data_IF_493905458001
#
_entry.id   IF_493905458001
#
_cell.length_a   1.000
_cell.length_b   1.000
_cell.length_c   1.000
_cell.angle_alpha   90.00
_cell.angle_beta   90.00
_cell.angle_gamma   90.00
#
_symmetry.space_group_name_H-M   'P 1'
#
loop_
_entity.id
_entity.type
_entity.pdbx_description
1 polymer ?
#
# COMPACT_ATOMS: atom_id res chain seq x y z
N UNK A 1 7.62 6.12 7.21
CA UNK A 1 6.94 5.41 6.85
C UNK A 1 6.66 3.91 8.27
N UNK A 2 6.04 3.44 8.54
CA UNK A 2 6.21 2.67 9.33
C UNK A 2 5.93 1.40 9.05
N UNK A 3 7.13 0.04 9.05
CA UNK A 3 7.02 -1.35 8.26
C UNK A 3 6.81 -2.09 9.20
N UNK A 4 5.80 -3.46 9.80
CA UNK A 4 5.99 -4.38 10.39
C UNK A 4 5.83 -5.80 9.86
N UNK A 5 5.69 -5.63 8.24
CA UNK A 5 5.48 -6.78 7.41
C UNK A 5 6.89 -8.08 7.18
N UNK A 6 7.33 -8.79 8.50
CA UNK A 6 8.07 -9.59 8.16
C UNK A 6 8.29 -10.54 6.98
N UNK A 7 9.12 -9.91 5.93
CA UNK A 7 9.22 -11.49 5.03
C UNK A 7 10.49 -12.02 5.05
N UNK A 8 10.78 -13.55 4.50
CA UNK A 8 11.31 -14.08 4.44
C UNK A 8 11.54 -14.22 2.88
N UNK A 9 12.90 -13.85 2.39
CA UNK A 9 14.04 -13.61 1.33
C UNK A 9 14.74 -15.04 0.84
N UNK A 10 14.90 -15.93 1.76
CA UNK A 10 15.99 -16.86 1.85
C UNK A 10 16.28 -18.20 2.71
N UNK A 11 16.90 -18.95 2.98
CA UNK A 11 16.45 -20.02 4.26
C UNK A 11 16.64 -19.85 5.23
N UNK A 12 17.58 -18.65 5.71
CA UNK A 12 18.10 -18.18 7.12
C UNK A 12 17.83 -16.32 6.67
N UNK A 13 17.23 -15.52 6.16
CA UNK A 13 17.27 -14.46 5.98
C UNK A 13 15.51 -13.97 6.10
N UNK A 14 15.50 -13.28 6.81
CA UNK A 14 14.30 -12.66 7.12
C UNK A 14 14.53 -11.10 7.15
N UNK A 15 13.30 -10.21 6.64
CA UNK A 15 13.81 -8.59 6.55
C UNK A 15 12.72 -7.81 6.27
N UNK A 16 12.80 -6.80 7.27
CA UNK A 16 11.41 -5.73 7.08
C UNK A 16 11.86 -5.14 6.09
N UNK A 17 11.09 -5.24 4.76
CA UNK A 17 11.10 -4.21 3.30
C UNK A 17 10.19 -3.17 3.41
N UNK A 18 10.71 -2.10 2.62
CA UNK A 18 9.75 -1.08 2.24
C UNK A 18 8.79 -1.46 1.36
N UNK A 19 7.55 -1.30 1.25
CA UNK A 19 6.93 -1.91 0.07
C UNK A 19 6.83 -0.85 -1.15
N UNK A 20 7.32 0.33 -0.41
CA UNK A 20 7.30 1.07 -1.88
C UNK A 20 8.80 1.51 -2.52
N UNK A 21 10.14 1.67 -1.90
CA UNK A 21 11.21 2.13 -2.19
C UNK A 21 11.82 0.64 -2.56
N UNK A 22 11.38 -1.25 -1.81
CA UNK A 22 11.97 -2.10 -1.83
C UNK A 22 13.01 -1.83 -0.69
N UNK A 23 13.65 -0.89 -0.22
CA UNK A 23 14.42 -1.11 0.39
C UNK A 23 14.28 -1.91 1.99
N UNK A 24 15.58 -2.72 2.17
CA UNK A 24 15.68 -3.58 3.75
C UNK A 24 16.15 -2.63 4.74
N UNK A 25 15.13 -2.24 5.48
CA UNK A 25 15.03 -1.56 6.89
C UNK A 25 15.61 -2.59 7.69
N UNK A 26 15.21 -3.83 7.97
CA UNK A 26 15.90 -4.29 9.05
C UNK A 26 16.36 -5.91 8.36
N UNK A 27 17.43 -6.45 8.58
CA UNK A 27 17.25 -8.13 8.07
C UNK A 27 17.61 -8.66 9.68
N UNK A 28 17.65 -9.90 9.77
CA UNK A 28 17.73 -10.96 11.00
C UNK A 28 17.72 -12.60 10.11
N UNK A 29 18.62 -13.66 10.60
CA UNK A 29 18.31 -14.36 10.55
C UNK A 29 17.05 -15.41 10.87
N UNK A 30 16.50 -15.14 12.04
CA UNK A 30 14.99 -15.42 12.61
C UNK A 30 14.07 -14.46 12.53
N UNK A 31 13.07 -14.72 12.47
CA UNK A 31 11.49 -13.93 12.54
C UNK A 31 11.54 -13.33 13.82
N UNK A 32 12.22 -13.64 15.21
CA UNK A 32 11.71 -13.14 16.28
C UNK A 32 12.82 -12.13 16.21
N UNK A 33 14.10 -12.57 15.99
CA UNK A 33 15.37 -11.06 16.01
C UNK A 33 14.69 -9.72 15.30
N UNK A 34 13.94 -9.84 14.25
CA UNK A 34 13.67 -8.55 13.88
C UNK A 34 12.53 -7.64 14.85
N UNK A 35 12.85 -5.95 14.60
CA UNK A 35 12.29 -5.27 15.57
C UNK A 35 10.30 -5.83 15.04
N UNK A 36 9.44 -4.87 15.91
CA UNK A 36 8.07 -5.12 15.77
C UNK A 36 7.66 -4.37 14.29
N UNK A 37 8.52 -3.35 14.24
CA UNK A 37 8.43 -2.31 12.82
C UNK A 37 9.49 -1.50 12.67
N UNK A 38 10.05 -1.48 11.56
CA UNK A 38 10.90 0.02 11.16
C UNK A 38 10.70 1.03 10.84
N UNK A 39 10.87 2.01 10.67
CA UNK A 39 10.71 3.17 9.84
C UNK A 39 11.81 3.56 8.81
N UNK A 40 11.16 3.69 7.84
CA UNK A 40 11.52 4.04 6.62
C UNK A 40 11.37 5.80 6.28
N UNK A 41 12.34 6.23 6.14
CA UNK A 41 12.53 7.34 5.37
C UNK A 41 12.17 7.54 4.30
N UNK A 42 11.74 6.95 3.65
CA UNK A 42 11.20 7.25 2.41
C UNK A 42 9.57 8.06 2.39
N UNK A 43 9.51 8.08 3.31
CA UNK A 43 7.52 8.26 3.98
C UNK A 43 7.98 9.72 4.05
N UNK A 44 9.40 10.12 4.64
CA UNK A 44 10.03 11.13 5.55
C UNK A 44 10.01 12.38 4.37
N UNK A 45 10.07 11.76 3.25
CA UNK A 45 10.62 12.93 2.20
C UNK A 45 9.25 13.80 1.62
N UNK A 46 8.98 14.43 2.26
CA UNK A 46 8.44 15.87 2.02
C UNK A 46 6.88 15.57 1.93
N UNK A 47 6.14 14.54 2.35
CA UNK A 47 4.36 14.47 2.40
C UNK A 47 4.13 14.80 0.93
N UNK A 48 4.78 15.06 0.06
CA UNK A 48 4.40 15.32 -1.61
C UNK A 48 4.05 13.87 -2.04
N UNK A 49 4.10 12.27 -1.65
CA UNK A 49 3.59 11.35 -2.27
C UNK A 49 2.16 11.55 -1.77
N UNK A 50 1.22 11.43 -3.15
CA UNK A 50 -0.48 11.58 -2.63
C UNK A 50 -0.87 10.18 -1.97
N UNK A 51 -1.84 10.38 -1.03
CA UNK A 51 -2.02 9.69 0.00
C UNK A 51 -2.57 8.07 -0.54
N UNK A 52 -2.97 8.67 -2.43
CA UNK A 52 -3.54 7.27 -3.16
C UNK A 52 -2.84 7.88 -4.17
N UNK A 53 -2.26 6.70 -5.31
CA UNK A 53 -1.63 7.22 -6.84
C UNK A 53 -2.39 5.70 -7.59
N UNK A 54 -2.81 5.76 -8.65
CA UNK A 54 -2.96 5.05 -9.83
C UNK A 54 -1.90 4.82 -10.42
N UNK A 55 -2.10 3.12 -11.28
CA UNK A 55 -0.63 3.24 -11.38
C UNK A 55 -1.46 2.23 -12.55
N UNK A 56 -0.52 1.44 -13.52
CA UNK A 56 -0.64 0.63 -14.43
C UNK A 56 -0.03 -0.67 -14.12
N UNK A 57 -0.97 -1.85 -13.59
CA UNK A 57 -0.53 -2.50 -13.16
C UNK A 57 0.66 -3.75 -14.43
N UNK A 58 1.05 -4.72 -13.88
CA UNK A 58 1.86 -5.90 -15.18
C UNK A 58 0.72 -6.26 -16.01
N UNK A 59 -0.23 -6.34 -15.84
CA UNK A 59 -1.08 -6.94 -16.65
C UNK A 59 -2.43 -6.02 -17.42
N UNK A 60 -1.67 -4.42 -17.33
CA UNK A 60 -2.33 -3.55 -18.33
C UNK A 60 -3.47 -3.27 -17.39
N UNK A 61 -4.12 -3.26 -16.26
CA UNK A 61 -5.13 -3.05 -15.24
C UNK A 61 -4.46 -1.69 -14.50
N UNK A 62 -5.58 -0.83 -14.34
CA UNK A 62 -5.69 0.11 -13.73
C UNK A 62 -5.63 -0.20 -12.25
N UNK A 63 -4.92 0.18 -11.53
CA UNK A 63 -4.58 -0.15 -9.99
C UNK A 63 -4.92 0.96 -9.31
N UNK A 64 -4.94 0.96 -8.26
CA UNK A 64 -5.16 2.17 -6.90
C UNK A 64 -4.32 1.26 -6.08
N UNK A 65 -3.07 2.52 -5.60
CA UNK A 65 -2.34 2.09 -4.19
C UNK A 65 -2.53 3.24 -3.20
N UNK A 66 -2.66 2.79 -1.90
CA UNK A 66 -2.90 3.64 -0.66
C UNK A 66 -1.59 3.58 -0.33
N UNK A 67 -0.89 4.98 -0.24
CA UNK A 67 0.62 5.04 0.22
C UNK A 67 0.95 5.51 1.96
N UNK A 68 -0.18 5.62 2.83
CA UNK A 68 -0.55 6.08 3.96
C UNK A 68 -1.64 4.81 4.38
N UNK A 69 -1.08 4.40 5.46
CA UNK A 69 -1.66 3.74 6.39
C UNK A 69 -3.11 3.83 6.66
N UNK A 70 -4.03 2.33 6.55
CA UNK A 70 -3.41 1.26 6.05
C UNK A 70 -3.13 1.06 4.92
N UNK A 71 -2.38 0.22 4.25
CA UNK A 71 -1.61 0.14 2.98
C UNK A 71 -2.49 -0.83 2.17
N UNK A 72 -2.67 -0.69 0.82
CA UNK A 72 -3.25 -1.59 0.13
C UNK A 72 -3.13 -1.32 -1.67
N UNK A 73 -3.40 -2.20 -2.13
CA UNK A 73 -3.10 -2.04 -3.25
C UNK A 73 -4.71 -2.74 -4.04
N UNK A 74 -5.74 -2.34 -5.16
CA UNK A 74 -6.56 -2.69 -5.01
C UNK A 74 -6.60 -2.66 -6.55
N UNK A 75 -7.07 -3.32 -7.84
CA UNK A 75 -7.57 -3.47 -9.13
C UNK A 75 -8.52 -2.22 -8.77
N UNK A 76 -8.99 -1.44 -9.97
CA UNK A 76 -9.99 -0.52 -10.55
C UNK A 76 -10.50 -1.05 -11.56
N UNK A 77 -12.03 -1.06 -11.39
CA UNK A 77 -12.55 -1.34 -12.97
C UNK A 77 -13.63 -0.43 -12.97
N UNK A 78 -13.13 0.46 -14.16
CA UNK A 78 -14.43 1.52 -14.98
C UNK A 78 -15.17 0.70 -15.49
N UNK A 79 -16.02 0.03 -15.05
CA UNK A 79 -17.97 -0.23 -15.86
C UNK A 79 -18.30 1.04 -15.64
N UNK A 80 -19.67 1.01 -15.88
CA UNK A 80 -21.24 1.91 -15.42
C UNK A 80 -20.68 2.64 -14.49
N UNK A 81 -19.88 2.09 -12.98
CA UNK A 81 -19.48 2.45 -11.76
C UNK A 81 -18.36 2.16 -11.75
N UNK A 82 -17.22 3.14 -10.92
CA UNK A 82 -16.11 3.10 -10.79
C UNK A 82 -15.79 2.16 -9.53
N UNK A 83 -15.67 1.28 -9.64
CA UNK A 83 -15.71 -0.24 -8.36
C UNK A 83 -14.06 -0.22 -8.32
N UNK A 84 -13.83 -1.09 -7.05
CA UNK A 84 -12.49 -1.79 -6.48
C UNK A 84 -12.66 -3.09 -6.24
N UNK A 85 -11.77 -3.70 -7.12
CA UNK A 85 -11.97 -5.10 -6.73
C UNK A 85 -10.10 -6.13 -6.69
N UNK A 86 -10.24 -6.86 -5.96
CA UNK A 86 -9.03 -7.76 -5.75
C UNK A 86 -7.94 -6.94 -4.64
N UNK A 87 -8.27 -6.32 -3.45
CA UNK A 87 -7.83 -5.84 -2.36
C UNK A 87 -6.91 -6.59 -2.06
N UNK A 88 -5.55 -6.43 -2.46
CA UNK A 88 -4.49 -6.77 -1.04
C UNK A 88 -3.84 -5.98 -0.31
N UNK A 89 -4.36 -6.45 0.79
CA UNK A 89 -3.47 -5.77 2.25
C UNK A 89 -1.88 -5.73 2.06
N UNK A 90 -0.89 -4.56 2.48
CA UNK A 90 0.19 -4.67 2.18
C UNK A 90 0.73 -4.49 3.61
N UNK A 91 -0.33 -4.21 4.47
CA UNK A 91 0.29 -3.94 6.77
C UNK A 91 -0.70 -5.08 6.86
N UNK A 92 -0.20 -5.69 7.66
CA UNK A 92 -1.19 -6.40 8.97
C UNK A 92 -1.93 -5.68 9.57
N UNK A 93 -3.27 -4.86 9.02
CA UNK A 93 -4.44 -4.17 9.88
C UNK A 93 -5.13 -5.39 10.67
N UNK A 94 -5.40 -4.76 12.06
CA UNK A 94 -6.09 -5.47 12.64
C UNK A 94 -7.31 -4.78 12.97
N UNK A 95 -7.60 -3.78 12.59
CA UNK A 95 -8.68 -2.76 13.02
C UNK A 95 -9.07 -2.27 11.44
N UNK A 96 -10.39 -3.19 11.38
CA UNK A 96 -10.93 -3.22 10.16
C UNK A 96 -12.25 -2.20 10.08
N UNK A 97 -12.28 -1.04 11.29
CA UNK A 97 -12.87 0.06 10.85
C UNK A 97 -11.95 1.38 10.15
N UNK A 98 -10.63 0.78 10.59
CA UNK A 98 -9.38 1.65 9.85
C UNK A 98 -9.82 1.45 8.09
N UNK A 99 -9.49 0.42 8.11
CA UNK A 99 -9.20 -0.16 6.45
C UNK A 99 -11.26 0.35 6.06
N UNK A 100 -11.81 0.17 5.96
CA UNK A 100 -13.06 0.55 6.17
C UNK A 100 -13.29 2.25 5.54
N UNK A 101 -12.75 2.94 6.70
CA UNK A 101 -12.64 4.63 6.48
C UNK A 101 -11.29 4.59 5.21
N UNK A 102 -10.59 3.90 5.38
CA UNK A 102 -9.15 4.11 3.73
C UNK A 102 -9.79 3.22 2.48
N UNK A 103 -10.70 2.46 2.58
CA UNK A 103 -11.59 2.08 1.30
C UNK A 103 -12.35 2.68 0.63
N UNK A 104 -13.66 3.67 1.85
CA UNK A 104 -14.18 4.74 1.67
C UNK A 104 -13.80 6.06 0.76
N UNK A 105 -12.61 6.91 1.39
CA UNK A 105 -11.80 7.62 1.27
C UNK A 105 -10.87 7.20 -0.54
N UNK A 106 -10.73 5.56 -0.77
CA UNK A 106 -10.30 5.58 -1.98
C UNK A 106 -10.76 5.82 -3.11
N UNK A 107 -12.58 5.51 -2.90
CA UNK A 107 -13.80 5.79 -4.16
C UNK A 107 -14.03 7.12 -4.08
N UNK A 108 -14.27 7.82 -2.79
CA UNK A 108 -14.04 9.36 -3.29
C UNK A 108 -12.75 10.27 -3.98
N UNK A 109 -11.71 9.53 -4.34
CA UNK A 109 -11.05 9.76 -4.55
C UNK A 109 -10.99 9.52 -5.89
N UNK A 110 -11.57 7.81 -6.44
CA UNK A 110 -11.76 7.82 -7.53
C UNK A 110 -13.08 8.52 -8.63
N UNK A 111 -13.85 8.72 -7.46
CA UNK A 111 -14.64 9.66 -8.05
C UNK A 111 -14.52 11.41 -8.01
N UNK A 112 -13.41 11.84 -7.71
CA UNK A 112 -12.95 12.98 -7.72
C UNK A 112 -12.17 13.02 -9.01
N UNK A 113 -11.49 12.04 -9.29
CA UNK A 113 -10.20 11.86 -10.64
C UNK A 113 -11.40 11.27 -11.57
N UNK A 114 -12.40 10.36 -11.55
CA UNK A 114 -13.38 10.54 -12.80
C UNK A 114 -13.79 11.42 -13.62
N UNK A 115 -14.17 12.33 -12.19
CA UNK A 115 -14.58 13.73 -12.76
C UNK A 115 -13.69 14.53 -13.30
N UNK A 116 -12.60 14.40 -13.13
CA UNK A 116 -11.91 15.67 -13.73
C UNK A 116 -11.21 15.18 -15.21
N UNK A 117 -11.10 13.72 -15.53
CA UNK A 117 -10.85 13.85 -16.44
C UNK A 117 -12.14 14.05 -17.82
N UNK A 118 -12.92 14.59 -17.80
CA UNK A 118 -14.49 15.28 -18.46
C UNK A 118 -14.02 17.17 -19.22
N UNK A 119 -12.69 17.32 -19.48
CA UNK A 119 -12.18 18.30 -19.20
C UNK A 119 -11.61 18.26 -20.82
#
# INVERSE_FOLDING_TARGET
>A
MYVNKKQKIGPAMWVLQCPLCSEILASASEREYLPEFSTCDCDRNGNKQPAYELFIGDAGKQMIRRNKYPRFTAEVMFEELSDIENVQLLDDCTDTIELARAMRKAGEFLLKSSRNGKR
#
